data_IF_889647370554
#
_entry.id   IF_889647370554
#
_cell.length_a   1.000
_cell.length_b   1.000
_cell.length_c   1.000
_cell.angle_alpha   90.00
_cell.angle_beta   90.00
_cell.angle_gamma   90.00
#
_symmetry.space_group_name_H-M   'P 1'
#
loop_
_entity.id
_entity.type
_entity.pdbx_description
1 polymer ?
#
# COMPACT_ATOMS: atom_id res chain seq x y z
N UNK A 1 -13.89 -17.65 4.16
CA UNK A 1 -13.20 -17.27 3.81
C UNK A 1 -12.43 -16.04 2.46
N UNK A 2 -12.50 -14.69 1.98
CA UNK A 2 -12.93 -14.53 1.17
C UNK A 2 -11.44 -14.32 0.88
N UNK A 3 -11.10 -14.97 -0.36
CA UNK A 3 -9.62 -14.19 -1.32
C UNK A 3 -10.08 -13.04 -1.28
N UNK A 4 -8.92 -12.19 -0.75
CA UNK A 4 -8.68 -10.89 -0.75
C UNK A 4 -8.31 -10.88 -2.34
N UNK A 5 -8.96 -9.87 -3.40
CA UNK A 5 -9.07 -9.61 -4.40
C UNK A 5 -8.08 -8.55 -4.87
N UNK A 6 -7.00 -9.24 -5.25
CA UNK A 6 -5.78 -8.04 -6.13
C UNK A 6 -6.21 -7.04 -6.61
N UNK A 7 -7.57 -6.52 -7.50
CA UNK A 7 -8.19 -6.14 -7.74
C UNK A 7 -8.69 -4.86 -6.43
N UNK A 8 -9.61 -5.18 -5.74
CA UNK A 8 -9.76 -4.65 -4.31
C UNK A 8 -8.41 -3.72 -3.77
N UNK A 9 -7.48 -4.34 -3.23
CA UNK A 9 -6.39 -4.12 -2.86
C UNK A 9 -5.52 -2.68 -3.51
N UNK A 10 -5.34 -3.34 -4.90
CA UNK A 10 -5.02 -1.86 -6.49
C UNK A 10 -6.16 -0.64 -5.76
N UNK A 11 -7.46 -0.85 -6.04
CA UNK A 11 -8.06 0.46 -5.57
C UNK A 11 -8.11 1.08 -4.50
N UNK A 12 -7.75 0.17 -3.79
CA UNK A 12 -7.43 0.33 -1.89
C UNK A 12 -5.81 1.39 -1.81
N UNK A 13 -5.63 0.46 -2.43
CA UNK A 13 -3.81 1.80 -2.69
C UNK A 13 -3.49 2.80 -3.39
N UNK A 14 -4.49 2.80 -4.56
CA UNK A 14 -4.54 3.99 -5.25
C UNK A 14 -5.69 5.43 -4.38
N UNK A 15 -6.27 4.68 -3.40
CA UNK A 15 -7.68 5.76 -2.65
C UNK A 15 -6.47 6.17 -1.92
N UNK A 16 -5.89 5.23 -0.74
CA UNK A 16 -4.92 5.92 0.29
C UNK A 16 -3.26 6.52 -0.53
N UNK A 17 -3.26 6.26 -1.32
CA UNK A 17 -1.75 6.98 -1.78
C UNK A 17 -2.60 8.69 -2.37
N UNK A 18 -3.54 8.66 -2.84
CA UNK A 18 -4.03 10.07 -3.03
C UNK A 18 -4.40 11.03 -1.52
N UNK A 19 -4.57 10.05 -0.79
CA UNK A 19 -5.07 10.83 0.90
C UNK A 19 -3.88 11.11 1.42
N UNK A 20 -3.18 10.08 1.40
CA UNK A 20 -1.28 10.75 1.73
C UNK A 20 -0.88 11.73 1.07
N UNK A 21 -1.02 12.00 0.04
CA UNK A 21 -0.21 12.66 -1.55
C UNK A 21 -0.67 14.66 -1.03
N UNK A 22 -2.48 13.99 -0.39
CA UNK A 22 -3.50 15.51 0.34
C UNK A 22 -3.12 15.55 1.28
N UNK A 23 -2.36 15.03 1.87
CA UNK A 23 -1.36 15.56 3.95
C UNK A 23 -0.50 15.79 3.66
N UNK A 24 0.59 15.38 2.97
CA UNK A 24 1.89 15.52 2.93
C UNK A 24 2.00 16.38 2.03
N UNK A 25 1.24 17.38 0.93
CA UNK A 25 1.34 18.38 0.27
C UNK A 25 0.86 19.87 0.65
N UNK A 26 2.27 20.40 0.97
CA UNK A 26 2.24 21.94 1.69
C UNK A 26 1.37 22.95 1.03
N UNK A 27 1.02 22.31 0.28
CA UNK A 27 -0.17 23.28 -1.27
C UNK A 27 -1.00 23.30 -0.88
N UNK A 28 -2.17 24.49 -0.53
CA UNK A 28 -3.76 23.64 -0.36
C UNK A 28 -4.04 24.01 -1.74
N UNK A 29 -4.61 22.72 -2.54
CA UNK A 29 -5.38 22.56 -3.63
C UNK A 29 -4.43 23.05 -5.01
N UNK A 30 -4.09 21.98 -5.89
CA UNK A 30 -4.04 21.84 -7.21
C UNK A 30 -4.02 20.69 -7.39
N UNK A 31 -4.16 20.29 -9.02
CA UNK A 31 -4.45 19.29 -9.43
C UNK A 31 -3.37 18.11 -8.95
N UNK A 32 -3.43 17.97 -7.91
CA UNK A 32 -2.66 16.57 -7.31
C UNK A 32 -2.66 15.16 -9.03
N UNK A 33 -1.29 15.24 -9.44
CA UNK A 33 -1.44 14.57 -10.38
C UNK A 33 -1.60 12.74 -9.75
N UNK A 34 -2.71 12.10 -10.64
CA UNK A 34 -3.03 11.04 -10.19
C UNK A 34 -1.18 10.15 -10.01
N UNK A 35 -1.21 9.67 -8.93
CA UNK A 35 -0.16 8.99 -8.87
C UNK A 35 -0.03 7.86 -9.82
N UNK A 36 1.02 7.58 -10.88
CA UNK A 36 0.57 6.62 -11.79
C UNK A 36 1.36 5.56 -11.44
N UNK A 37 2.68 5.23 -10.56
CA UNK A 37 3.60 4.93 -10.08
C UNK A 37 4.22 5.26 -8.70
N UNK A 38 4.46 4.15 -8.29
CA UNK A 38 5.15 4.19 -6.65
C UNK A 38 6.46 5.36 -6.51
N UNK A 39 7.05 5.59 -7.56
CA UNK A 39 7.81 6.57 -7.74
C UNK A 39 7.66 7.93 -7.66
N UNK A 40 6.47 8.01 -8.16
CA UNK A 40 5.94 8.92 -7.76
C UNK A 40 5.68 9.23 -6.07
N UNK A 41 5.74 8.74 -5.27
CA UNK A 41 5.72 9.18 -3.89
C UNK A 41 6.87 9.33 -3.65
N UNK A 42 7.20 10.02 -2.45
CA UNK A 42 8.36 10.32 -1.40
C UNK A 42 8.55 9.25 -0.71
N UNK A 43 9.46 8.74 -0.19
CA UNK A 43 9.85 7.73 0.87
C UNK A 43 8.38 7.84 1.83
N UNK A 44 8.50 8.84 2.55
CA UNK A 44 7.66 9.05 3.84
C UNK A 44 6.42 9.09 3.05
N UNK A 45 5.53 9.31 1.83
CA UNK A 45 4.33 8.74 1.57
C UNK A 45 4.36 7.97 1.47
N UNK A 46 5.23 6.54 0.85
CA UNK A 46 5.32 5.39 0.42
C UNK A 46 5.37 4.28 2.18
N UNK A 47 6.08 4.94 3.08
CA UNK A 47 5.77 4.31 4.75
C UNK A 47 4.44 4.81 5.36
N UNK A 48 3.75 6.10 4.55
CA UNK A 48 1.94 6.21 5.46
C UNK A 48 1.00 5.21 4.57
N UNK A 49 1.36 5.16 3.43
CA UNK A 49 0.65 4.01 2.65
C UNK A 49 0.80 2.98 3.05
N UNK A 50 2.11 2.25 3.02
CA UNK A 50 2.50 1.16 3.95
C UNK A 50 1.26 0.80 5.53
N UNK A 51 1.73 1.72 5.89
CA UNK A 51 1.13 1.62 7.77
C UNK A 51 -0.20 1.58 7.37
N UNK A 52 -0.88 2.61 6.02
CA UNK A 52 -2.42 2.97 6.56
C UNK A 52 -2.90 1.54 5.93
N UNK A 53 -2.30 0.60 4.85
CA UNK A 53 -2.29 -1.02 4.62
C UNK A 53 -2.48 -1.67 5.94
N UNK A 54 -1.36 -1.78 6.60
CA UNK A 54 -1.29 -2.66 7.84
C UNK A 54 -2.75 -2.47 8.73
N UNK A 55 -2.99 -0.97 8.93
CA UNK A 55 -4.14 -1.06 9.50
C UNK A 55 -5.27 -2.23 9.05
N UNK A 56 -5.60 -1.44 7.53
CA UNK A 56 -7.00 -1.81 6.90
C UNK A 56 -6.93 -3.29 6.52
N UNK A 57 -5.66 -4.29 6.30
CA UNK A 57 -5.92 -5.47 5.96
C UNK A 57 -5.53 -6.48 7.41
N UNK A 58 -4.72 -5.51 8.63
CA UNK A 58 -4.24 -6.21 9.90
C UNK A 58 -3.41 -6.81 9.77
N UNK A 59 -2.33 -6.47 9.20
CA UNK A 59 -1.03 -7.52 8.88
C UNK A 59 0.04 -6.56 8.94
N UNK A 60 1.37 -7.21 8.94
CA UNK A 60 2.74 -6.33 8.95
C UNK A 60 3.68 -6.61 7.93
N UNK A 61 3.99 -5.37 7.55
CA UNK A 61 4.28 -5.06 5.51
C UNK A 61 5.58 -4.26 5.22
N UNK A 62 5.85 -3.20 6.66
CA UNK A 62 6.90 -2.61 6.64
C UNK A 62 8.29 -3.08 7.03
N UNK A 63 8.22 -4.10 7.68
CA UNK A 63 9.31 -4.95 7.51
C UNK A 63 9.69 -5.70 6.59
N UNK A 64 8.76 -6.29 5.69
CA UNK A 64 8.92 -6.91 4.13
C UNK A 64 8.94 -5.88 3.05
N UNK A 65 8.97 -4.70 3.64
CA UNK A 65 9.29 -4.02 2.31
C UNK A 65 10.71 -3.60 2.14
N UNK A 66 11.26 -4.42 2.36
CA UNK A 66 12.81 -4.34 1.88
C UNK A 66 12.82 -5.28 0.69
N UNK A 67 12.08 -6.31 1.03
CA UNK A 67 12.28 -7.28 -0.12
C UNK A 67 11.42 -6.94 -1.13
N UNK A 68 10.61 -5.35 -1.39
CA UNK A 68 10.42 -5.46 -2.61
C UNK A 68 10.77 -4.72 -3.77
N UNK A 69 10.45 -4.96 -4.81
CA UNK A 69 11.74 -4.61 -6.13
C UNK A 69 10.78 -3.69 -7.00
N UNK A 70 9.09 -3.72 -6.98
CA UNK A 70 8.37 -3.37 -7.88
C UNK A 70 8.37 -1.86 -8.14
N UNK A 71 8.04 -1.09 -9.12
CA UNK A 71 7.62 0.27 -9.44
C UNK A 71 6.14 0.91 -9.70
N UNK A 72 5.53 -0.11 -9.71
CA UNK A 72 4.22 0.14 -10.50
C UNK A 72 2.98 0.02 -8.51
N UNK A 73 1.80 0.60 -8.67
CA UNK A 73 1.09 0.16 -7.72
C UNK A 73 0.77 -1.25 -7.67
N UNK A 74 0.49 -1.74 -9.07
CA UNK A 74 0.33 -3.37 -9.25
C UNK A 74 0.96 -4.09 -8.72
N UNK A 75 2.27 -3.80 -8.71
CA UNK A 75 3.58 -4.59 -8.05
C UNK A 75 3.21 -4.75 -6.83
N UNK A 76 2.94 -3.22 -6.16
CA UNK A 76 2.62 -3.55 -4.98
C UNK A 76 1.45 -3.84 -4.47
N UNK A 77 0.49 -4.19 -4.85
CA UNK A 77 -0.92 -4.75 -4.92
C UNK A 77 -0.54 -6.36 -5.17
N UNK A 78 0.48 -7.28 -5.79
CA UNK A 78 1.05 -8.21 -5.41
C UNK A 78 1.36 -8.43 -4.56
N UNK A 79 2.16 -7.55 -4.01
CA UNK A 79 3.40 -7.73 -2.98
C UNK A 79 2.36 -7.90 -1.62
N UNK A 80 1.26 -7.01 -1.55
CA UNK A 80 0.62 -6.88 -0.53
C UNK A 80 -0.12 -8.10 -0.04
N UNK A 81 -0.35 -8.78 -1.46
CA UNK A 81 -2.09 -10.03 -1.65
C UNK A 81 -0.85 -10.86 -0.91
N UNK A 82 0.31 -10.95 -1.62
CA UNK A 82 1.09 -12.64 -1.19
C UNK A 82 1.50 -12.50 0.26
N UNK A 83 1.63 -11.27 1.12
CA UNK A 83 1.73 -11.13 2.38
C UNK A 83 0.64 -11.35 2.92
N UNK A 84 -0.62 -10.77 2.88
CA UNK A 84 -1.56 -11.02 3.43
C UNK A 84 -2.20 -12.64 3.43
N UNK A 85 -1.88 -13.13 2.45
CA UNK A 85 -2.12 -14.59 2.43
C UNK A 85 -1.58 -14.98 3.29
N UNK A 86 0.10 -15.27 2.94
CA UNK A 86 1.01 -15.81 4.08
C UNK A 86 0.78 -15.81 5.28
N UNK A 87 -0.13 -14.38 6.27
CA UNK A 87 -0.23 -13.86 7.42
C UNK A 87 -1.54 -14.64 8.25
N UNK A 88 -2.59 -14.29 6.94
CA UNK A 88 -3.40 -15.07 7.28
C UNK A 88 -4.11 -16.41 6.79
N UNK A 89 -3.23 -16.85 6.84
CA UNK A 89 -2.85 -18.43 5.97
C UNK A 89 -2.37 -19.15 7.24
N UNK A 90 -1.22 -18.60 7.90
CA UNK A 90 -0.13 -19.02 8.92
C UNK A 90 -1.11 -18.83 10.42
N UNK A 91 -1.22 -19.87 10.63
CA UNK A 91 -1.55 -19.60 12.40
C UNK A 91 -1.01 -19.02 12.80
N UNK A 92 -1.24 -17.58 13.73
CA UNK A 92 -1.25 -16.80 14.51
C UNK A 92 0.32 -17.43 14.94
N UNK A 93 1.31 -16.62 15.17
CA UNK A 93 2.57 -16.71 15.87
C UNK A 93 2.31 -16.25 17.12
N UNK A 94 2.02 -16.87 18.27
CA UNK A 94 1.62 -16.45 19.32
C UNK A 94 2.94 -15.67 20.17
#
# INVERSE_FOLDING_TARGET
MAAVDQSEILSQIKVQAMTVLMFTSNEPQFDLPEPSQTSDLDSFSIVQLVLALEDVYNVSLLEDMSEFTGSSFEDLAGFVAERIREQKGAPDRA
#
